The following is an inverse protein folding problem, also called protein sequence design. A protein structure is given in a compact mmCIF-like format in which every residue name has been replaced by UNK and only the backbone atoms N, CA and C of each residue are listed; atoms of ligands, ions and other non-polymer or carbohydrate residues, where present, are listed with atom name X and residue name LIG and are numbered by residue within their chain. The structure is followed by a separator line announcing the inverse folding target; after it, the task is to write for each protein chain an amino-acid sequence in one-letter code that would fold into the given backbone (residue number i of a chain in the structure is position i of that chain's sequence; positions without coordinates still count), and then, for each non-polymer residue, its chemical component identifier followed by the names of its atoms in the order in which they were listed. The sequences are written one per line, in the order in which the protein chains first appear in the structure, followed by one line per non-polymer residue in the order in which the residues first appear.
data_IF_281382279238
#
_entry.id   IF_281382279238
#
_cell.length_a   1.000
_cell.length_b   1.000
_cell.length_c   1.000
_cell.angle_alpha   90.00
_cell.angle_beta   90.00
_cell.angle_gamma   90.00
#
_symmetry.space_group_name_H-M   'P 1'
#
loop_
_entity.id
_entity.type
_entity.pdbx_description
1 polymer ?
#
# COMPACT_ATOMS: atom_id res chain seq x y z
N UNK A 1 13.43 4.16 -2.05
CA UNK A 1 12.42 3.20 -1.91
C UNK A 1 11.44 3.72 -0.97
N UNK A 2 9.92 3.34 -0.56
CA UNK A 2 9.48 3.57 0.81
C UNK A 2 8.86 2.37 0.49
N UNK A 3 8.44 1.67 1.92
CA UNK A 3 7.90 0.73 2.49
C UNK A 3 6.01 1.53 2.68
N UNK A 4 5.12 0.76 1.66
CA UNK A 4 3.77 0.95 1.92
C UNK A 4 3.10 -0.58 2.30
N UNK A 5 2.50 -0.40 3.00
CA UNK A 5 1.73 -1.39 3.70
C UNK A 5 0.21 -0.92 3.60
N UNK A 6 -0.55 -1.82 3.13
CA UNK A 6 -1.76 -1.28 3.01
C UNK A 6 -2.70 -2.64 3.30
N UNK A 7 -3.53 -2.66 4.42
CA UNK A 7 -4.94 -3.58 4.88
C UNK A 7 -6.13 -2.86 5.48
N UNK A 8 -6.84 -3.10 4.30
CA UNK A 8 -8.64 -2.69 4.42
C UNK A 8 -9.55 -3.22 4.08
N UNK A 9 -10.83 -2.93 4.14
CA UNK A 9 -11.83 -3.16 3.45
C UNK A 9 -12.68 -2.37 2.65
N UNK A 10 -13.04 -2.58 1.52
CA UNK A 10 -13.91 -1.22 0.92
C UNK A 10 -15.22 -1.75 1.31
N UNK A 11 -15.98 -1.07 0.92
CA UNK A 11 -17.32 -1.01 1.08
C UNK A 11 -18.37 -1.79 -0.63
N UNK A 12 -19.39 -2.87 -0.08
CA UNK A 12 -20.07 -3.12 -0.92
C UNK A 12 -20.49 -2.49 -2.69
N UNK A 13 -20.67 -0.58 -1.54
CA UNK A 13 -21.32 -0.02 -2.88
C UNK A 13 -19.75 0.72 -3.67
N UNK A 14 -18.63 0.45 -3.38
CA UNK A 14 -17.99 1.07 -4.23
C UNK A 14 -17.89 0.81 -5.58
N UNK A 15 -17.85 2.25 -6.66
CA UNK A 15 -17.90 2.04 -7.80
C UNK A 15 -16.58 0.83 -8.63
N UNK A 16 -17.99 0.16 -9.71
CA UNK A 16 -16.82 -1.19 -10.58
C UNK A 16 -15.42 -0.13 -10.78
N UNK A 17 -15.76 0.77 -11.57
CA UNK A 17 -14.32 1.73 -12.26
C UNK A 17 -13.54 1.70 -11.14
N UNK A 18 -13.44 1.91 -10.03
CA UNK A 18 -12.60 1.95 -8.82
C UNK A 18 -12.12 0.32 -8.48
N UNK A 19 -12.86 -0.23 -8.07
CA UNK A 19 -12.38 -1.99 -8.00
C UNK A 19 -11.35 -1.95 -9.60
N UNK A 20 -11.79 -2.17 -11.07
CA UNK A 20 -11.01 -1.98 -11.77
C UNK A 20 -9.88 -1.19 -11.84
N UNK A 21 -9.60 -0.39 -11.88
CA UNK A 21 -8.51 0.70 -11.42
C UNK A 21 -7.40 -0.31 -10.46
N UNK A 22 -8.11 -0.35 -9.09
CA UNK A 22 -7.60 -1.49 -8.42
C UNK A 22 -6.56 -2.12 -8.47
N UNK A 23 -7.58 -3.53 -9.40
CA UNK A 23 -6.92 -4.66 -9.99
C UNK A 23 -6.13 -4.72 -11.58
N UNK A 24 -6.29 -3.27 -11.76
CA UNK A 24 -4.87 -2.73 -12.92
C UNK A 24 -3.65 -2.24 -11.63
N UNK A 25 -3.76 -1.56 -10.71
CA UNK A 25 -2.67 -1.17 -10.03
C UNK A 25 -1.69 -2.40 -9.27
N UNK A 26 -2.83 -3.61 -9.19
CA UNK A 26 -2.79 -4.74 -8.26
C UNK A 26 -2.12 -5.62 -9.74
N UNK A 27 -1.95 -5.55 -10.99
CA UNK A 27 -2.13 -6.45 -11.75
C UNK A 27 -2.62 -7.66 -12.07
N UNK A 28 -3.82 -7.51 -11.43
CA UNK A 28 -5.51 -8.38 -11.50
C UNK A 28 -5.97 -8.33 -12.73
N UNK A 29 -5.64 -7.06 -13.70
CA UNK A 29 -6.60 -6.54 -14.49
C UNK A 29 -6.66 -8.10 -15.35
N UNK A 30 -8.41 -8.11 -16.02
CA UNK A 30 -8.65 -9.48 -16.73
C UNK A 30 -8.10 -8.99 -18.28
N UNK A 31 -7.19 -9.75 -18.94
CA UNK A 31 -6.44 -9.21 -19.99
C UNK A 31 -4.98 -9.10 -20.32
N UNK A 32 -4.44 -9.17 -18.05
CA UNK A 32 -3.07 -8.95 -18.94
C UNK A 32 -2.44 -10.38 -18.99
N UNK A 33 -2.04 -11.04 -20.18
CA UNK A 33 -1.28 -12.56 -19.73
C UNK A 33 -0.77 -12.55 -18.72
N UNK A 34 -0.36 -13.88 -17.96
CA UNK A 34 0.72 -14.27 -17.09
C UNK A 34 2.04 -13.94 -17.77
N UNK A 35 2.16 -13.36 -16.90
CA UNK A 35 3.80 -12.33 -17.30
C UNK A 35 4.48 -13.54 -17.41
N UNK A 36 5.24 -14.20 -18.59
CA UNK A 36 6.21 -14.43 -18.89
C UNK A 36 8.05 -14.02 -17.88
N UNK A 37 8.20 -14.81 -17.05
CA UNK A 37 9.26 -13.84 -15.84
C UNK A 37 10.35 -12.78 -16.92
N UNK A 38 10.22 -12.64 -17.56
CA UNK A 38 11.15 -11.68 -18.50
C UNK A 38 10.96 -10.82 -19.15
N UNK A 39 9.80 -10.42 -19.25
CA UNK A 39 8.99 -9.32 -20.10
C UNK A 39 9.63 -7.73 -19.69
N UNK A 40 10.14 -7.12 -20.44
CA UNK A 40 10.81 -6.00 -20.21
C UNK A 40 9.30 -4.75 -19.71
N UNK A 41 9.65 -4.33 -17.99
CA UNK A 41 8.85 -3.66 -17.89
C UNK A 41 7.84 -2.61 -18.46
N UNK A 42 8.53 -2.18 -19.76
CA UNK A 42 8.34 -1.10 -21.08
C UNK A 42 7.27 -1.92 -21.34
N UNK A 43 6.72 -3.16 -21.85
CA UNK A 43 5.05 -3.74 -22.44
C UNK A 43 3.97 -3.27 -21.49
N UNK A 44 3.87 -3.16 -20.07
CA UNK A 44 2.75 -2.99 -19.18
C UNK A 44 2.90 -1.38 -19.26
N UNK A 45 3.58 -0.19 -19.95
CA UNK A 45 3.21 0.83 -19.63
C UNK A 45 1.87 1.54 -20.55
N UNK A 46 1.00 1.86 -19.94
CA UNK A 46 -0.11 2.53 -20.68
C UNK A 46 0.20 3.69 -21.66
N UNK A 47 -0.22 3.91 -22.56
CA UNK A 47 0.44 4.95 -23.60
C UNK A 47 0.18 6.26 -22.89
N UNK A 48 -0.23 6.70 -21.96
CA UNK A 48 -0.54 7.53 -20.97
C UNK A 48 1.23 8.08 -19.92
N UNK A 49 1.94 7.09 -19.70
CA UNK A 49 3.14 6.41 -19.01
C UNK A 49 2.96 6.37 -17.31
N UNK A 50 1.59 5.77 -17.46
CA UNK A 50 0.79 5.02 -16.36
C UNK A 50 0.96 3.67 -16.05
N UNK A 51 1.87 2.69 -15.08
CA UNK A 51 2.22 1.47 -14.59
C UNK A 51 1.55 1.13 -13.27
N UNK A 52 1.43 0.02 -12.91
CA UNK A 52 0.99 -0.44 -11.97
C UNK A 52 2.12 -0.46 -10.97
N UNK A 53 1.37 0.30 -9.83
CA UNK A 53 2.04 0.24 -8.79
C UNK A 53 1.75 -0.62 -7.25
N UNK A 54 0.92 -1.43 -7.11
CA UNK A 54 0.92 -2.62 -6.24
C UNK A 54 0.87 -4.16 -7.06
N UNK A 55 1.56 -4.00 -8.07
CA UNK A 55 1.81 -5.26 -8.78
C UNK A 55 2.90 -6.17 -8.80
N UNK A 56 3.38 -5.49 -7.97
CA UNK A 56 5.11 -6.73 -7.74
C UNK A 56 4.54 -7.29 -6.66
N UNK A 57 4.95 -8.99 -6.81
CA UNK A 57 5.25 -9.97 -6.04
C UNK A 57 6.54 -10.46 -6.02
N UNK A 58 6.61 -11.35 -4.71
CA UNK A 58 8.00 -12.64 -4.24
C UNK A 58 8.44 -11.29 -3.43
N UNK A 59 9.96 -11.80 -3.13
CA UNK A 59 10.59 -11.16 -1.95
C UNK A 59 11.24 -9.76 -2.03
N UNK A 60 10.72 -9.29 -1.07
CA UNK A 60 11.31 -7.73 -0.80
C UNK A 60 12.76 -7.26 -0.86
N UNK A 61 13.11 -6.46 -1.26
CA UNK A 61 14.71 -6.25 -1.55
C UNK A 61 14.95 -5.49 -0.03
N UNK A 62 14.42 -4.43 -0.03
CA UNK A 62 14.57 -3.49 0.98
C UNK A 62 14.08 -3.47 2.18
N UNK A 63 12.73 -3.93 2.53
CA UNK A 63 12.14 -4.44 3.33
C UNK A 63 11.98 -5.19 4.01
N UNK A 64 12.00 -6.36 3.91
CA UNK A 64 12.33 -7.85 3.97
C UNK A 64 10.99 -8.49 4.06
N UNK A 65 11.00 -9.44 4.05
CA UNK A 65 9.65 -10.03 4.23
C UNK A 65 9.14 -10.27 2.47
N UNK A 66 7.50 -10.42 2.08
CA UNK A 66 7.56 -10.58 0.51
C UNK A 66 6.67 -9.45 0.36
N UNK A 67 6.38 -9.26 -0.89
CA UNK A 67 5.90 -7.99 -1.06
C UNK A 67 4.34 -8.75 -2.23
N UNK A 68 3.54 -8.29 -1.77
CA UNK A 68 2.11 -9.03 -2.28
C UNK A 68 0.43 -7.85 -2.44
N UNK A 69 -0.08 -8.30 -3.20
CA UNK A 69 -0.95 -7.11 -4.09
C UNK A 69 -2.22 -8.39 -3.55
N UNK A 70 -3.48 -8.10 -2.93
CA UNK A 70 -4.64 -9.14 -3.06
C UNK A 70 -6.00 -8.34 -2.75
N UNK A 71 -6.83 -8.27 -4.00
CA UNK A 71 -7.97 -7.79 -3.42
C UNK A 71 -8.97 -8.80 -3.84
N UNK A 72 -9.93 -9.49 -2.41
CA UNK A 72 -10.61 -10.23 -2.47
C UNK A 72 -12.44 -9.81 -2.19
N UNK A 73 -13.12 -10.39 -3.65
CA UNK A 73 -14.42 -9.82 -2.69
C UNK A 73 -15.02 -10.96 -1.35
N UNK A 74 -15.65 -10.26 -0.98
CA UNK A 74 -16.00 -10.35 0.37
C UNK A 74 -17.74 -10.56 0.69
N UNK A 75 -18.62 -11.11 1.83
CA UNK A 75 -19.94 -10.80 1.74
C UNK A 75 -20.44 -8.95 1.80
N UNK A 76 -19.50 -8.33 2.19
CA UNK A 76 -19.59 -7.01 3.09
C UNK A 76 -19.00 -6.12 2.16
N UNK A 77 -18.10 -6.78 0.91
CA UNK A 77 -17.36 -5.91 -0.25
C UNK A 77 -16.56 -5.98 -0.61
N UNK A 78 -15.14 -5.59 -0.16
CA UNK A 78 -14.08 -6.28 -0.71
C UNK A 78 -12.72 -6.54 0.04
N UNK A 79 -11.81 -7.15 0.62
CA UNK A 79 -10.99 -7.14 1.85
C UNK A 79 -9.67 -6.60 0.21
N UNK A 80 -8.96 -5.74 0.82
CA UNK A 80 -7.22 -5.14 0.05
C UNK A 80 -6.08 -5.66 1.33
N UNK A 81 -5.41 -6.34 0.56
CA UNK A 81 -4.01 -5.86 1.16
C UNK A 81 -3.07 -5.91 0.47
N UNK A 82 -2.01 -4.80 0.62
CA UNK A 82 -0.94 -4.96 -0.45
C UNK A 82 0.10 -4.64 0.27
N UNK A 83 1.77 -5.04 0.14
CA UNK A 83 2.77 -4.65 0.41
C UNK A 83 3.74 -4.58 -0.52
N UNK A 84 4.41 -2.87 -0.71
CA UNK A 84 5.13 -2.75 -1.60
C UNK A 84 6.06 -2.33 -1.51
N UNK A 85 7.60 -2.07 -2.39
CA UNK A 85 8.43 -1.15 -2.73
C UNK A 85 8.20 -0.27 -3.77
N UNK A 86 8.15 0.88 -2.62
CA UNK A 86 7.43 2.35 -4.13
C UNK A 86 8.54 3.45 -4.01
N UNK A 87 8.83 3.50 -5.45
CA UNK A 87 9.91 4.47 -5.64
C UNK A 87 9.48 5.70 -4.95
N UNK A 88 10.10 6.65 -4.72
CA UNK A 88 10.16 7.79 -4.18
C UNK A 88 9.37 8.95 -5.26
N UNK A 89 9.86 9.27 -6.54
CA UNK A 89 9.12 9.36 -7.72
C UNK A 89 7.70 9.44 -8.01
N UNK A 90 7.34 7.69 -7.48
CA UNK A 90 5.83 7.46 -7.63
C UNK A 90 5.25 7.94 -6.71
N UNK A 91 5.30 7.88 -5.70
CA UNK A 91 4.95 9.00 -4.23
C UNK A 91 3.28 9.49 -4.69
N UNK A 92 3.70 10.38 -5.50
CA UNK A 92 2.33 11.51 -5.90
C UNK A 92 1.65 10.41 -7.04
N UNK A 93 1.81 9.69 -7.19
CA UNK A 93 0.95 8.89 -8.53
C UNK A 93 0.24 7.65 -7.30
N UNK A 94 0.74 7.51 -6.60
CA UNK A 94 0.03 6.61 -5.05
C UNK A 94 -0.76 7.39 -4.68
N UNK A 95 -0.35 8.53 -4.13
CA UNK A 95 -1.87 9.51 -3.20
C UNK A 95 -3.14 9.45 -3.87
N UNK A 96 -3.62 9.57 -5.18
CA UNK A 96 -5.27 9.11 -5.16
C UNK A 96 -5.57 8.24 -5.40
N UNK A 97 -4.83 7.28 -5.21
CA UNK A 97 -4.96 5.94 -4.92
C UNK A 97 -5.71 6.06 -3.48
N UNK A 98 -4.68 6.25 -2.41
CA UNK A 98 -4.79 6.25 -1.30
C UNK A 98 -6.23 6.73 -0.50
N UNK A 99 -6.19 8.24 -1.52
CA UNK A 99 -7.31 8.90 -0.97
C UNK A 99 -8.68 7.98 -1.66
N UNK A 100 -8.78 7.06 -2.82
CA UNK A 100 -9.82 6.49 -3.62
C UNK A 100 -9.90 5.47 -2.23
N UNK A 101 -8.56 4.84 -2.02
CA UNK A 101 -9.08 3.77 -0.83
C UNK A 101 -9.63 3.94 0.81
N UNK A 102 -9.07 5.56 1.12
CA UNK A 102 -10.20 6.20 2.32
C UNK A 102 -11.15 6.23 2.07
N UNK A 103 -11.78 7.04 0.45
CA UNK A 103 -12.99 7.44 0.33
C UNK A 103 -14.23 5.93 0.53
N UNK A 104 -13.83 4.93 -0.28
CA UNK A 104 -14.62 3.68 -0.26
C UNK A 104 -14.21 2.42 0.68
N UNK A 105 -13.03 3.00 1.86
CA UNK A 105 -13.13 2.73 3.22
C UNK A 105 -15.08 1.90 3.76
N UNK A 106 -14.69 0.78 4.19
CA UNK A 106 -15.52 0.60 5.34
C UNK A 106 -14.54 0.07 6.68
N UNK A 107 -13.31 0.33 6.39
CA UNK A 107 -12.44 0.45 7.89
C UNK A 107 -12.01 1.85 8.39
N UNK A 108 -12.75 1.82 9.35
CA UNK A 108 -12.45 3.89 9.95
C UNK A 108 -11.01 3.54 10.93
N UNK A 109 -10.54 4.06 10.75
CA UNK A 109 -9.12 4.35 11.54
C UNK A 109 -7.97 3.97 10.70
N UNK A 110 -6.77 3.01 11.37
CA UNK A 110 -5.61 3.06 10.18
C UNK A 110 -5.66 1.95 9.09
N UNK A 111 -5.36 2.83 7.70
CA UNK A 111 -5.45 1.35 7.25
C UNK A 111 -4.56 1.01 6.18
N UNK A 112 -3.21 1.82 6.80
CA UNK A 112 -2.01 1.58 5.93
C UNK A 112 -1.06 2.22 6.66
N UNK A 113 0.13 2.10 6.67
CA UNK A 113 1.34 3.07 6.84
C UNK A 113 2.09 2.89 5.32
N UNK A 114 3.11 4.36 5.25
CA UNK A 114 4.20 4.23 4.74
C UNK A 114 5.50 4.61 5.48
N UNK A 115 6.83 4.59 5.01
CA UNK A 115 8.11 4.92 5.65
C UNK A 115 8.84 4.96 4.92
N UNK A 116 10.06 5.51 4.50
CA UNK A 116 11.03 5.41 4.11
C UNK A 116 12.23 4.03 4.19
N UNK A 117 12.32 3.20 3.80
CA UNK A 117 13.23 1.77 4.08
C UNK A 117 13.67 1.82 4.97
N UNK A 118 14.95 3.19 5.01
CA UNK A 118 15.69 2.92 6.68
C UNK A 118 15.12 3.84 7.70
N UNK A 119 14.01 4.23 7.20
CA UNK A 119 13.46 4.67 8.88
C UNK A 119 12.65 3.29 9.31
N UNK A 120 13.10 3.86 10.64
CA UNK A 120 12.24 3.14 11.65
C UNK A 120 10.78 3.27 11.94
N UNK A 121 10.28 4.71 11.76
CA UNK A 121 8.84 5.23 12.10
C UNK A 121 8.49 5.30 11.02
N UNK A 122 6.68 4.89 10.79
CA UNK A 122 5.87 5.35 9.65
C UNK A 122 5.21 6.19 10.42
N UNK A 123 4.65 6.82 8.71
CA UNK A 123 3.44 7.75 8.86
C UNK A 123 2.31 6.59 8.45
N UNK A 124 1.56 6.77 9.83
CA UNK A 124 0.13 6.19 9.30
C UNK A 124 -1.14 6.95 8.17
N UNK A 125 -1.45 5.64 7.95
CA UNK A 125 -2.24 6.64 6.69
C UNK A 125 -4.11 5.80 7.48
N UNK A 126 -5.28 6.74 7.83
CA UNK A 126 -6.21 7.03 8.83
C UNK A 126 -7.44 7.52 7.55
N UNK A 127 -8.01 6.24 7.82
CA UNK A 127 -9.39 6.53 6.77
C UNK A 127 -10.37 7.04 7.71
N UNK A 128 -10.94 8.17 8.16
CA UNK A 128 -11.73 9.19 9.08
C UNK A 128 -12.77 9.76 7.90
N UNK A 129 -13.60 9.21 8.30
CA UNK A 129 -15.15 9.75 7.29
C UNK A 129 -15.34 9.80 5.93
N UNK A 130 -14.28 8.70 5.00
CA UNK A 130 -13.79 8.74 3.99
C UNK A 130 -13.22 9.89 3.49
N UNK A 131 -12.56 10.46 4.28
CA UNK A 131 -10.80 11.47 4.12
C UNK A 131 -9.82 10.49 4.48
N UNK A 132 -8.50 10.81 3.76
CA UNK A 132 -7.28 10.11 4.16
C UNK A 132 -6.79 11.20 5.05
N UNK A 133 -6.49 10.62 6.50
CA UNK A 133 -5.42 11.44 7.11
C UNK A 133 -4.41 10.69 7.21
N UNK A 134 -3.05 11.61 7.16
CA UNK A 134 -1.62 10.96 7.35
C UNK A 134 -1.15 11.44 9.16
N UNK A 135 -0.84 10.83 9.75
CA UNK A 135 0.09 10.84 10.95
C UNK A 135 1.23 10.23 11.29
N UNK A 136 2.36 11.17 11.35
CA UNK A 136 3.27 10.68 11.72
C UNK A 136 3.75 10.17 13.09
N UNK A 137 3.85 9.33 13.36
CA UNK A 137 3.89 8.30 14.74
C UNK A 137 5.66 9.26 15.12
N UNK A 138 5.48 9.44 16.21
CA UNK A 138 6.78 9.85 17.02
C UNK A 138 7.40 8.96 18.11
N UNK A 139 8.71 8.69 17.56
CA UNK A 139 8.99 7.68 19.03
C UNK A 139 8.68 8.21 20.23
N UNK A 140 8.01 7.60 21.13
CA UNK A 140 8.94 7.97 22.40
C UNK A 140 10.03 7.80 23.06
N UNK A 141 10.45 8.78 23.60
CA UNK A 141 11.88 8.68 24.22
C UNK A 141 12.22 7.86 25.08
N UNK A 142 12.60 6.75 24.79
CA UNK A 142 12.74 5.44 25.32
C UNK A 142 13.66 5.87 26.53
N UNK A 143 13.47 6.45 27.77
CA UNK A 143 14.52 6.55 29.10
C UNK A 143 15.39 5.55 29.45
N UNK A 144 16.67 6.13 29.28
CA UNK A 144 17.54 5.02 29.83
C UNK A 144 17.83 4.73 31.13
N UNK A 145 17.33 3.62 31.45
CA UNK A 145 16.82 2.94 32.56
C UNK A 145 18.67 3.04 32.91
N UNK A 146 19.16 3.49 33.81
CA UNK A 146 20.06 3.53 34.89
C UNK A 146 20.17 2.40 35.76
N UNK A 147 20.64 1.25 34.95
CA UNK A 147 21.20 0.30 35.86
C UNK A 147 21.74 0.76 37.00
N UNK A 148 21.70 0.92 38.13
CA UNK A 148 22.00 0.98 39.28
C UNK A 148 22.83 -0.33 39.54
N UNK A 149 24.60 -0.22 39.31
CA UNK A 149 25.38 -1.62 39.44
C UNK A 149 25.92 -1.37 41.26
N UNK A 150 25.54 -2.26 41.97
CA UNK A 150 26.03 -1.99 43.47
C UNK A 150 27.84 -2.05 43.23
N UNK A 151 28.26 -1.53 44.06
CA UNK A 151 29.85 -2.02 44.70
C UNK A 151 29.83 -1.17 45.51
#
# INVERSE_FOLDING_TARGET
MYAVDLALNLRATVPSAVVDELRWHLGTAAGQAEGTPDAPADELTDPDGAFPLLAERGPAWRIGGLLVGELHRTACGWALTARQEVHAECLSDLDPILEQLARHSSTEGVIGQIRFYEDHVPELLISESGTLVRMALKPEEVRAVQAYLPR
#
